data_IF_242671221131
#
_entry.id   IF_242671221131
#
_cell.length_a   1.000
_cell.length_b   1.000
_cell.length_c   1.000
_cell.angle_alpha   90.00
_cell.angle_beta   90.00
_cell.angle_gamma   90.00
#
_symmetry.space_group_name_H-M   'P 1'
#
loop_
_entity.id
_entity.type
_entity.pdbx_description
1 polymer ?
#
# COMPACT_ATOMS: atom_id res chain seq x y z
N UNK A 1 -33.88 9.00 -22.17
CA UNK A 1 -32.88 10.07 -22.67
C UNK A 1 -31.52 9.18 -22.09
N UNK A 2 -30.93 8.85 -23.54
CA UNK A 2 -29.14 8.74 -22.80
C UNK A 2 -28.53 10.53 -22.02
N UNK A 3 -28.56 10.51 -21.25
CA UNK A 3 -27.57 11.72 -20.85
C UNK A 3 -26.21 11.49 -21.29
N UNK A 4 -26.01 12.53 -22.46
CA UNK A 4 -24.26 12.31 -22.73
C UNK A 4 -23.72 13.49 -22.17
N UNK A 5 -23.07 13.09 -21.06
CA UNK A 5 -22.35 13.52 -19.80
C UNK A 5 -21.34 14.59 -20.40
N UNK A 6 -21.25 14.10 -21.87
CA UNK A 6 -19.50 14.97 -22.32
C UNK A 6 -18.56 13.43 -22.57
N UNK A 7 -18.45 12.87 -21.57
CA UNK A 7 -17.30 11.69 -21.62
C UNK A 7 -17.42 11.37 -22.89
N UNK A 8 -15.79 10.91 -23.37
CA UNK A 8 -16.06 10.53 -24.88
C UNK A 8 -15.36 9.33 -24.79
N UNK A 9 -13.87 9.37 -23.89
CA UNK A 9 -12.11 8.72 -23.97
C UNK A 9 -12.17 8.20 -21.76
N UNK A 10 -12.04 6.84 -22.11
CA UNK A 10 -11.32 6.64 -20.27
C UNK A 10 -9.74 6.37 -21.39
N UNK A 11 -8.93 7.03 -20.72
CA UNK A 11 -7.44 6.22 -20.01
C UNK A 11 -7.22 5.60 -19.02
N UNK A 12 -6.73 4.61 -19.70
CA UNK A 12 -6.62 3.48 -18.46
C UNK A 12 -4.79 3.90 -18.46
N UNK A 13 -4.51 3.96 -16.79
CA UNK A 13 -3.54 3.58 -16.80
C UNK A 13 -2.63 2.38 -16.62
N UNK A 14 -1.11 2.53 -16.81
CA UNK A 14 -0.78 0.92 -16.96
C UNK A 14 1.00 1.85 -15.80
N UNK A 15 1.17 0.51 -14.81
CA UNK A 15 0.05 -0.44 -14.02
C UNK A 15 -0.35 0.02 -13.15
N UNK A 16 -1.55 -0.39 -13.03
CA UNK A 16 -2.39 -0.30 -12.09
C UNK A 16 -3.52 -1.16 -11.14
N UNK A 17 -3.76 -0.95 -10.15
CA UNK A 17 -4.50 -2.38 -9.48
C UNK A 17 -2.96 -3.12 -8.63
N UNK A 18 -3.53 -4.55 -8.70
CA UNK A 18 -2.61 -5.28 -7.82
C UNK A 18 -1.06 -5.31 -7.67
N UNK A 19 -0.47 -5.26 -6.31
CA UNK A 19 0.91 -5.98 -6.67
C UNK A 19 1.10 -6.72 -6.33
N UNK A 20 2.27 -7.21 -6.37
CA UNK A 20 3.07 -8.85 -5.98
C UNK A 20 3.01 -8.94 -4.63
N UNK A 21 3.07 -7.64 -3.89
CA UNK A 21 2.88 -7.87 -2.34
C UNK A 21 1.48 -8.07 -2.37
N UNK A 22 0.70 -7.75 -2.29
CA UNK A 22 -0.90 -7.36 -2.64
C UNK A 22 -1.24 -9.16 -2.41
N UNK A 23 -1.06 -9.63 -4.06
CA UNK A 23 -1.67 -10.73 -4.49
C UNK A 23 -0.78 -11.96 -3.69
N UNK A 24 0.42 -11.99 -2.97
CA UNK A 24 1.24 -12.85 -1.94
C UNK A 24 0.22 -12.88 -0.81
N UNK A 25 -0.07 -11.62 -0.42
CA UNK A 25 -0.85 -11.55 1.00
C UNK A 25 -2.43 -12.42 0.97
N UNK A 26 -2.85 -11.89 0.11
CA UNK A 26 -4.39 -12.67 -0.35
C UNK A 26 -4.17 -13.70 -0.82
N UNK A 27 -3.07 -14.17 -1.26
CA UNK A 27 -2.95 -16.01 -1.66
C UNK A 27 -2.18 -16.56 -0.40
N UNK A 28 -1.91 -16.35 1.02
CA UNK A 28 -1.59 -16.32 2.50
C UNK A 28 -2.47 -16.89 2.51
N UNK A 29 -4.00 -15.80 2.99
CA UNK A 29 -4.91 -16.08 3.52
C UNK A 29 -5.86 -17.03 2.92
N UNK A 30 -6.17 -17.16 1.61
CA UNK A 30 -6.89 -17.90 0.80
C UNK A 30 -6.20 -19.58 0.57
N UNK A 31 -4.64 -19.68 1.21
CA UNK A 31 -4.00 -20.82 1.51
C UNK A 31 -4.29 -21.89 3.16
N UNK A 32 -4.32 -20.58 3.85
CA UNK A 32 -4.21 -20.84 4.95
C UNK A 32 -5.67 -21.15 5.35
N UNK A 33 -6.80 -20.65 4.72
CA UNK A 33 -8.71 -21.50 5.01
C UNK A 33 -8.38 -22.70 3.69
N UNK A 34 -7.76 -22.73 3.19
CA UNK A 34 -7.96 -24.25 2.18
C UNK A 34 -7.42 -25.36 2.89
N UNK A 35 -6.26 -25.27 3.83
CA UNK A 35 -5.61 -25.82 4.44
C UNK A 35 -5.79 -26.40 5.52
N UNK A 36 -6.11 -25.18 6.68
CA UNK A 36 -6.62 -25.29 8.09
C UNK A 36 -8.10 -25.40 8.31
N UNK A 37 -8.74 -25.29 7.43
CA UNK A 37 -10.30 -24.75 7.04
C UNK A 37 -10.99 -23.24 8.03
N UNK A 38 -11.71 -23.21 8.14
CA UNK A 38 -12.40 -21.80 8.72
C UNK A 38 -12.39 -22.21 10.54
N UNK A 39 -12.33 -20.78 11.40
CA UNK A 39 -11.86 -19.46 11.19
C UNK A 39 -10.13 -19.19 10.79
N UNK A 40 -9.76 -18.06 9.78
CA UNK A 40 -8.37 -18.13 9.90
C UNK A 40 -8.26 -16.55 10.10
N UNK A 41 -7.49 -16.79 11.66
CA UNK A 41 -7.39 -14.98 11.90
C UNK A 41 -6.68 -14.03 11.60
N UNK A 42 -6.96 -12.82 10.93
CA UNK A 42 -6.11 -12.37 10.30
C UNK A 42 -5.71 -10.94 11.24
N UNK A 43 -4.52 -10.27 11.62
CA UNK A 43 -4.29 -9.14 12.20
C UNK A 43 -4.28 -7.88 11.22
N UNK A 44 -5.05 -6.76 11.72
CA UNK A 44 -5.15 -6.01 10.82
C UNK A 44 -5.71 -6.33 9.62
N UNK A 45 -6.97 -5.48 8.88
CA UNK A 45 -6.82 -5.40 7.25
C UNK A 45 -5.50 -6.06 6.61
N UNK A 46 -5.65 -7.20 5.75
CA UNK A 46 -4.84 -8.06 5.11
C UNK A 46 -3.73 -7.25 3.93
N UNK A 47 -4.78 -6.28 3.53
CA UNK A 47 -4.24 -4.88 2.20
C UNK A 47 -5.19 -4.15 2.83
N UNK A 48 -5.26 -2.72 2.15
CA UNK A 48 -5.95 -1.74 2.83
C UNK A 48 -6.92 -1.68 1.55
N UNK A 49 -8.07 -2.27 1.57
CA UNK A 49 -8.96 -2.47 0.41
C UNK A 49 -10.41 -3.02 0.65
N UNK A 50 -11.35 -2.16 1.38
CA UNK A 50 -12.71 -2.93 1.43
C UNK A 50 -13.07 -3.85 0.87
N UNK A 51 -13.53 -4.27 -0.27
CA UNK A 51 -13.72 -5.18 -1.14
C UNK A 51 -12.69 -6.30 -0.71
N UNK A 52 -11.50 -6.22 -1.19
CA UNK A 52 -10.59 -7.45 -0.52
C UNK A 52 -10.89 -7.90 0.74
N UNK A 53 -11.09 -7.18 1.97
CA UNK A 53 -11.14 -7.59 3.48
C UNK A 53 -12.71 -8.31 2.95
N UNK A 54 -13.79 -7.77 2.35
CA UNK A 54 -14.96 -8.35 2.81
C UNK A 54 -15.00 -9.36 1.93
N UNK A 55 -14.56 -10.03 0.41
CA UNK A 55 -14.24 -10.96 -0.15
C UNK A 55 -13.83 -12.24 1.04
N UNK A 56 -12.23 -11.76 1.28
CA UNK A 56 -11.49 -12.68 2.73
C UNK A 56 -12.81 -13.03 3.69
N UNK A 57 -13.77 -12.24 4.39
CA UNK A 57 -14.69 -12.24 5.36
C UNK A 57 -15.54 -13.42 4.61
N UNK A 58 -15.61 -13.39 3.87
CA UNK A 58 -16.80 -14.34 2.90
C UNK A 58 -16.54 -15.83 2.95
N UNK A 59 -15.04 -15.55 2.36
CA UNK A 59 -14.02 -16.92 2.73
C UNK A 59 -14.21 -17.38 4.00
N UNK A 60 -13.91 -16.88 5.03
CA UNK A 60 -13.99 -17.02 6.79
C UNK A 60 -12.71 -16.72 7.40
N UNK A 61 -12.36 -15.32 6.93
CA UNK A 61 -11.00 -14.92 7.36
C UNK A 61 -12.14 -13.87 8.76
N UNK A 62 -11.35 -13.94 9.83
CA UNK A 62 -11.73 -12.79 10.67
C UNK A 62 -10.88 -12.00 11.15
N UNK A 63 -11.38 -10.92 10.60
CA UNK A 63 -9.88 -9.81 11.16
C UNK A 63 -10.04 -9.18 12.77
N UNK A 64 -8.92 -8.95 13.31
CA UNK A 64 -8.41 -8.29 14.34
C UNK A 64 -7.70 -7.75 14.53
N UNK A 65 -7.95 -6.73 15.51
CA UNK A 65 -6.36 -5.81 15.89
C UNK A 65 -5.76 -6.58 16.89
N UNK A 66 -6.35 -6.89 17.74
CA UNK A 66 -6.04 -7.31 19.22
C UNK A 66 -5.74 -8.78 19.47
N UNK A 67 -4.41 -9.39 20.05
CA UNK A 67 -4.48 -11.17 19.96
C UNK A 67 -5.33 -11.72 21.18
N UNK A 68 -5.71 -11.09 21.48
CA UNK A 68 -6.79 -11.16 22.80
C UNK A 68 -7.72 -11.82 22.49
N UNK A 69 -8.37 -11.25 21.22
CA UNK A 69 -9.14 -11.67 20.30
C UNK A 69 -9.16 -12.90 19.71
N UNK A 70 -8.15 -13.62 19.71
CA UNK A 70 -7.95 -14.79 18.86
C UNK A 70 -7.70 -16.17 20.10
N UNK A 71 -8.56 -17.16 19.95
CA UNK A 71 -8.32 -18.36 20.15
C UNK A 71 -7.32 -19.07 20.63
N UNK A 72 -7.16 -19.61 21.57
CA UNK A 72 -5.77 -20.61 22.13
C UNK A 72 -5.65 -21.67 20.35
N UNK A 73 -4.48 -22.03 19.95
CA UNK A 73 -4.11 -22.66 18.97
C UNK A 73 -4.94 -22.48 17.75
N UNK A 74 -5.15 -21.04 17.39
CA UNK A 74 -6.01 -20.56 16.18
C UNK A 74 -4.51 -20.35 15.18
N UNK A 75 -4.94 -20.32 13.72
CA UNK A 75 -4.23 -20.02 12.94
C UNK A 75 -4.70 -18.40 12.99
N UNK A 76 -3.27 -17.69 12.80
CA UNK A 76 -3.27 -16.49 12.83
C UNK A 76 -2.42 -15.99 11.56
N UNK A 77 -2.45 -14.89 10.88
CA UNK A 77 -1.87 -14.10 9.66
C UNK A 77 -1.64 -12.68 9.88
N UNK A 78 -0.32 -12.39 9.67
CA UNK A 78 0.47 -11.13 10.11
C UNK A 78 0.00 -10.30 8.53
N UNK A 79 -0.68 -9.52 8.85
CA UNK A 79 -1.20 -8.21 7.29
C UNK A 79 0.27 -7.81 6.70
N UNK A 80 0.03 -7.73 5.57
CA UNK A 80 1.14 -7.15 4.45
C UNK A 80 1.78 -6.21 4.97
N UNK A 81 1.32 -5.38 5.91
CA UNK A 81 2.21 -4.18 6.44
C UNK A 81 3.08 -4.88 7.50
N UNK A 82 3.21 -5.98 8.12
CA UNK A 82 3.98 -6.12 9.34
C UNK A 82 3.94 -6.15 10.32
N UNK A 83 4.43 -6.38 10.85
CA UNK A 83 4.40 -6.02 12.75
C UNK A 83 5.14 -5.76 13.61
N UNK A 84 5.28 -5.20 14.53
CA UNK A 84 6.26 -5.07 15.60
C UNK A 84 6.97 -6.50 15.79
N UNK A 85 7.98 -6.47 16.89
CA UNK A 85 8.79 -7.30 17.32
C UNK A 85 7.56 -7.96 18.95
N UNK A 86 7.02 -6.97 19.43
CA UNK A 86 6.53 -7.11 20.80
C UNK A 86 5.14 -8.24 20.17
N UNK A 87 4.51 -7.37 19.12
CA UNK A 87 3.25 -8.60 18.54
C UNK A 87 3.89 -10.15 18.00
N UNK A 88 4.68 -9.81 17.43
CA UNK A 88 5.41 -11.47 17.06
C UNK A 88 5.42 -12.06 18.28
N UNK A 89 6.18 -11.42 18.69
CA UNK A 89 6.76 -12.40 20.58
C UNK A 89 5.49 -12.90 21.13
N UNK A 90 4.42 -11.55 21.31
CA UNK A 90 3.22 -12.37 21.73
C UNK A 90 2.41 -12.90 21.16
N UNK A 91 2.31 -13.20 20.22
CA UNK A 91 1.85 -14.31 18.61
C UNK A 91 2.31 -15.71 19.31
N UNK A 92 3.73 -15.43 19.22
CA UNK A 92 4.53 -17.07 19.54
C UNK A 92 4.38 -17.71 21.02
N UNK A 93 3.98 -16.48 22.41
CA UNK A 93 3.93 -17.08 23.33
C UNK A 93 2.48 -17.68 23.47
N UNK A 94 1.67 -17.03 22.91
CA UNK A 94 0.24 -17.93 22.84
C UNK A 94 0.13 -19.37 21.83
N UNK A 95 0.85 -19.52 21.54
CA UNK A 95 0.88 -20.64 20.81
C UNK A 95 0.15 -21.20 19.52
N UNK A 96 0.29 -19.51 18.48
CA UNK A 96 -0.89 -19.69 17.38
C UNK A 96 0.31 -20.25 16.48
N UNK A 97 -0.53 -21.25 15.42
CA UNK A 97 0.05 -21.20 13.88
C UNK A 97 0.17 -20.21 12.92
N UNK A 98 1.20 -19.49 13.06
CA UNK A 98 1.65 -18.36 12.36
C UNK A 98 2.20 -18.16 10.93
N UNK A 99 1.20 -17.79 9.98
CA UNK A 99 1.77 -17.54 8.66
C UNK A 99 1.98 -15.84 8.46
N UNK A 100 2.96 -15.31 8.27
CA UNK A 100 3.64 -13.94 8.20
C UNK A 100 3.18 -13.61 6.29
N UNK A 101 2.52 -12.76 6.30
CA UNK A 101 2.35 -12.02 4.84
C UNK A 101 2.99 -10.83 4.62
N UNK A 102 3.63 -10.56 5.51
CA UNK A 102 4.82 -9.02 5.66
C UNK A 102 4.98 -9.03 4.20
N UNK A 103 4.48 -7.87 3.35
CA UNK A 103 5.74 -7.89 1.89
C UNK A 103 6.91 -7.63 2.52
N UNK A 104 8.09 -8.74 0.71
CA UNK A 104 9.19 -8.60 1.47
C UNK A 104 9.62 -7.43 1.33
N UNK A 105 9.30 -6.45 0.57
CA UNK A 105 9.44 -5.19 0.61
C UNK A 105 9.78 -4.15 1.62
N UNK A 106 8.43 -4.38 2.48
CA UNK A 106 8.54 -4.41 4.10
C UNK A 106 9.62 -4.81 4.81
N UNK A 107 9.63 -6.71 4.58
CA UNK A 107 10.13 -7.43 5.41
C UNK A 107 12.24 -6.47 5.16
N UNK A 108 12.47 -5.97 4.13
CA UNK A 108 13.68 -5.88 3.76
C UNK A 108 14.01 -3.82 4.99
N UNK A 109 12.88 -3.42 4.58
CA UNK A 109 13.33 -2.28 5.78
C UNK A 109 13.00 -2.92 7.50
N UNK A 110 12.74 -3.81 7.67
CA UNK A 110 12.75 -4.32 9.04
C UNK A 110 13.90 -5.02 9.62
N UNK A 111 14.86 -5.90 8.37
CA UNK A 111 15.94 -6.52 7.95
C UNK A 111 17.05 -5.07 8.15
N UNK A 112 17.06 -4.11 7.67
CA UNK A 112 18.02 -3.21 7.42
C UNK A 112 18.28 -2.19 8.94
N UNK A 113 16.75 -1.73 9.21
CA UNK A 113 16.48 -1.77 10.38
C UNK A 113 17.29 -1.95 11.69
N UNK A 114 16.88 -3.60 11.76
CA UNK A 114 17.53 -4.40 13.08
C UNK A 114 19.11 -4.24 12.68
N UNK A 115 19.52 -4.72 11.24
CA UNK A 115 21.31 -4.95 11.45
C UNK A 115 21.63 -3.41 11.54
N UNK A 116 21.53 -2.38 11.02
CA UNK A 116 21.96 -1.26 11.39
C UNK A 116 22.39 -0.53 12.62
N UNK A 117 20.77 -0.93 13.45
CA UNK A 117 21.01 -0.86 15.09
C UNK A 117 22.25 -1.83 15.96
N UNK A 118 22.12 -2.88 15.17
CA UNK A 118 23.41 -3.76 16.17
C UNK A 118 24.77 -2.86 15.58
N UNK A 119 24.89 -2.24 14.76
CA UNK A 119 25.76 -1.38 14.14
C UNK A 119 25.95 0.21 15.04
N UNK A 120 25.42 0.60 15.90
CA UNK A 120 25.18 1.29 16.48
C UNK A 120 23.75 2.65 16.03
N UNK A 121 23.00 2.65 14.93
CA UNK A 121 22.72 3.71 13.89
C UNK A 121 21.48 3.71 14.84
N UNK A 122 20.50 4.91 15.11
CA UNK A 122 19.52 5.57 15.09
C UNK A 122 18.94 5.78 13.51
N UNK A 123 17.62 6.19 13.60
CA UNK A 123 16.83 6.49 12.65
C UNK A 123 15.87 7.32 12.27
N UNK A 124 15.64 7.98 11.07
CA UNK A 124 14.95 8.61 10.80
C UNK A 124 13.86 8.14 9.97
N UNK A 125 12.48 7.72 10.15
CA UNK A 125 11.42 7.10 9.99
C UNK A 125 10.34 8.45 8.77
N UNK A 126 10.60 8.04 7.59
CA UNK A 126 9.50 9.35 6.97
C UNK A 126 8.18 8.38 6.59
N UNK A 127 7.01 8.96 7.14
CA UNK A 127 6.03 8.03 7.24
C UNK A 127 4.80 8.51 7.37
N UNK A 128 3.40 8.36 7.88
CA UNK A 128 2.30 8.38 8.38
C UNK A 128 1.82 7.85 10.17
N UNK A 129 2.14 8.76 10.67
CA UNK A 129 1.51 8.31 12.06
C UNK A 129 0.19 7.62 11.92
N UNK A 130 0.33 6.78 12.96
CA UNK A 130 -0.42 5.71 13.06
C UNK A 130 -1.02 4.48 11.69
N UNK A 131 0.27 4.77 10.56
CA UNK A 131 -0.09 3.71 9.89
C UNK A 131 0.30 2.65 10.10
N UNK A 132 -0.58 1.29 9.87
CA UNK A 132 0.13 -0.11 10.61
C UNK A 132 1.72 -0.55 10.18
N UNK A 133 2.26 -0.40 8.59
CA UNK A 133 3.47 -0.27 8.34
C UNK A 133 4.47 0.65 9.08
N UNK A 134 4.04 1.58 9.81
CA UNK A 134 5.19 3.04 10.51
C UNK A 134 5.21 2.57 11.73
N UNK A 135 4.29 1.86 12.32
CA UNK A 135 3.64 0.97 13.71
C UNK A 135 4.67 -0.16 13.56
N UNK A 136 4.61 -0.86 12.74
CA UNK A 136 5.17 -2.32 12.84
C UNK A 136 7.31 -2.43 12.23
N UNK A 137 7.46 -0.96 11.68
CA UNK A 137 8.89 -0.87 11.85
C UNK A 137 9.35 -0.14 12.43
N UNK A 138 8.89 0.96 13.24
CA UNK A 138 8.81 1.64 14.36
C UNK A 138 9.26 0.85 15.72
N UNK A 139 8.21 -0.08 15.76
CA UNK A 139 8.60 -1.72 16.61
C UNK A 139 9.55 -2.45 16.44
N UNK A 140 10.24 -2.75 15.54
CA UNK A 140 11.99 -3.37 15.42
C UNK A 140 12.44 -3.18 16.04
N UNK A 141 12.51 -2.50 16.89
CA UNK A 141 13.23 -1.47 18.53
C UNK A 141 12.60 -1.47 19.37
N UNK A 142 13.28 -1.07 20.27
CA UNK A 142 12.68 -0.01 21.74
C UNK A 142 12.98 1.32 21.74
N UNK A 143 13.85 1.37 20.76
CA UNK A 143 13.79 3.15 20.72
C UNK A 143 14.65 3.58 19.79
N UNK A 144 14.78 4.80 19.59
CA UNK A 144 15.80 4.98 18.49
C UNK A 144 15.48 5.50 17.39
N UNK A 145 13.97 5.60 16.82
CA UNK A 145 13.57 5.07 15.72
C UNK A 145 12.95 6.54 15.82
N UNK A 146 12.76 7.83 14.95
CA UNK A 146 12.61 8.95 15.25
C UNK A 146 11.17 9.30 13.90
N UNK A 147 9.92 9.11 14.14
CA UNK A 147 9.18 9.69 13.25
C UNK A 147 9.03 10.70 12.45
N UNK A 148 9.23 11.13 11.34
CA UNK A 148 8.77 12.58 10.59
C UNK A 148 7.58 12.23 9.78
N UNK A 149 6.67 13.29 9.76
CA UNK A 149 5.76 13.19 8.20
C UNK A 149 5.65 14.44 7.58
N UNK A 150 6.43 15.60 7.75
CA UNK A 150 7.06 16.43 7.01
C UNK A 150 8.31 16.81 7.34
N UNK A 151 9.12 18.23 6.32
CA UNK A 151 10.39 19.06 6.82
C UNK A 151 9.98 19.64 8.44
N UNK A 152 8.96 20.22 8.81
CA UNK A 152 8.77 20.81 9.80
C UNK A 152 9.25 20.12 10.98
N UNK A 153 8.87 18.33 10.84
CA UNK A 153 8.99 17.26 11.96
C UNK A 153 10.41 17.11 12.10
N UNK A 154 11.08 17.05 10.78
CA UNK A 154 12.55 17.02 10.67
C UNK A 154 13.17 17.85 11.90
N UNK A 155 13.05 19.11 11.80
CA UNK A 155 13.91 20.42 12.59
C UNK A 155 13.41 20.27 14.23
N UNK A 156 12.09 19.40 14.52
CA UNK A 156 12.48 18.80 15.70
C UNK A 156 13.17 17.61 16.47
N UNK A 157 13.38 16.96 15.31
CA UNK A 157 14.09 15.47 15.28
C UNK A 157 15.57 15.64 16.90
N UNK A 158 15.55 15.34 17.36
CA UNK A 158 16.83 15.03 19.04
C UNK A 158 17.20 14.12 18.64
N UNK A 159 18.26 13.09 18.24
CA UNK A 159 18.88 11.90 17.84
C UNK A 159 19.69 11.91 19.54
N UNK A 160 20.57 11.43 19.92
CA UNK A 160 21.17 10.90 20.75
C UNK A 160 22.27 11.04 20.17
N UNK A 161 22.73 10.66 19.13
CA UNK A 161 23.82 10.69 18.30
C UNK A 161 23.82 11.16 16.71
N UNK A 162 24.04 12.25 16.29
CA UNK A 162 23.97 12.38 14.74
C UNK A 162 25.39 11.42 13.91
N UNK A 163 26.72 11.20 13.99
CA UNK A 163 26.89 10.54 13.25
C UNK A 163 26.54 9.09 12.98
N UNK A 164 26.00 8.44 13.82
CA UNK A 164 25.13 7.13 13.62
C UNK A 164 23.99 7.26 13.26
N UNK A 165 23.63 7.65 11.94
CA UNK A 165 22.19 8.38 12.06
C UNK A 165 21.70 7.88 10.29
N UNK A 166 20.62 7.09 10.19
CA UNK A 166 20.18 6.55 8.95
C UNK A 166 18.66 6.84 9.06
N UNK A 167 18.37 6.98 7.45
CA UNK A 167 16.66 7.28 7.05
C UNK A 167 16.25 5.85 6.83
N UNK A 168 14.86 5.72 6.88
CA UNK A 168 14.12 4.34 6.44
C UNK A 168 12.84 5.25 6.17
N UNK A 169 12.09 4.98 5.42
CA UNK A 169 10.38 5.35 4.71
C UNK A 169 9.46 4.47 4.39
N UNK A 170 8.31 4.77 5.18
CA UNK A 170 7.61 4.16 4.41
C UNK A 170 7.75 3.76 2.94
N UNK A 171 6.62 2.82 2.68
CA UNK A 171 7.09 1.95 1.08
C UNK A 171 5.77 2.83 0.59
N UNK A 172 4.96 3.64 0.66
CA UNK A 172 3.73 3.94 0.12
C UNK A 172 4.23 5.76 0.02
N UNK A 173 4.69 5.98 0.02
CA UNK A 173 4.84 7.37 0.23
C UNK A 173 4.88 7.84 -0.85
N UNK A 174 4.07 9.35 -1.13
CA UNK A 174 4.55 10.38 -2.20
C UNK A 174 6.73 10.15 -3.11
N UNK A 175 6.20 10.13 -3.63
CA UNK A 175 7.58 10.56 -4.11
C UNK A 175 8.25 11.15 -4.03
N UNK A 176 7.82 12.28 -4.71
CA UNK A 176 8.33 13.47 -4.13
C UNK A 176 8.51 14.63 -3.31
N UNK A 177 7.24 13.89 -2.13
CA UNK A 177 7.19 14.43 -1.04
C UNK A 177 8.54 14.23 0.13
N UNK A 178 8.77 12.70 -0.25
CA UNK A 178 9.56 11.99 0.87
C UNK A 178 11.22 12.38 0.24
N UNK A 179 11.45 12.95 -1.03
CA UNK A 179 12.34 13.36 -1.54
C UNK A 179 13.18 14.73 -0.74
N UNK A 180 11.52 15.79 -0.47
CA UNK A 180 11.57 17.09 -0.10
C UNK A 180 12.40 16.83 1.51
N UNK A 181 11.66 15.71 2.01
CA UNK A 181 11.99 15.53 3.78
C UNK A 181 13.01 14.80 3.59
N UNK A 182 13.74 14.13 2.72
CA UNK A 182 14.87 13.50 2.89
C UNK A 182 16.39 14.75 2.63
N UNK A 183 15.95 15.76 1.96
CA UNK A 183 16.60 16.98 1.18
C UNK A 183 17.09 17.55 2.89
N UNK A 184 15.89 17.78 3.44
CA UNK A 184 15.91 18.29 4.75
C UNK A 184 16.71 17.68 6.01
N UNK A 185 16.39 16.36 5.60
CA UNK A 185 17.34 15.25 6.99
C UNK A 185 18.60 15.74 6.56
N UNK A 186 19.37 15.58 5.36
CA UNK A 186 20.58 15.46 4.59
C UNK A 186 21.25 17.30 4.63
N UNK A 187 20.13 18.20 5.34
CA UNK A 187 20.65 20.00 4.97
C UNK A 187 21.27 19.32 6.73
N UNK A 188 20.23 19.29 7.55
CA UNK A 188 20.24 19.04 8.98
C UNK A 188 21.45 18.10 9.49
N UNK A 189 21.50 17.23 8.90
CA UNK A 189 22.15 15.71 9.26
C UNK A 189 23.72 15.17 8.29
N UNK A 190 24.06 15.83 8.09
CA UNK A 190 25.02 15.62 6.74
C UNK A 190 25.35 14.50 6.13
N UNK A 191 25.72 13.67 7.70
CA UNK A 191 26.40 12.59 7.53
C UNK A 191 25.31 11.25 7.78
N UNK A 192 24.06 11.56 7.49
CA UNK A 192 22.67 10.86 7.70
C UNK A 192 23.38 9.20 6.51
N UNK A 193 22.87 8.31 6.99
CA UNK A 193 22.75 6.99 6.01
C UNK A 193 21.60 7.24 5.34
N UNK A 194 21.79 7.31 3.98
CA UNK A 194 20.30 6.73 3.22
C UNK A 194 20.31 5.29 2.80
N UNK A 195 19.18 4.69 2.70
CA UNK A 195 18.97 3.75 2.35
C UNK A 195 19.79 3.18 1.07
N UNK A 196 20.44 1.74 0.95
CA UNK A 196 21.24 1.80 -0.58
C UNK A 196 20.76 1.77 -1.73
N UNK A 197 19.18 0.66 -1.20
CA UNK A 197 18.23 1.42 -2.29
C UNK A 197 16.86 1.74 -1.67
N UNK A 198 16.29 2.62 -2.76
CA UNK A 198 14.85 3.32 -1.97
C UNK A 198 13.83 2.51 -1.40
N UNK A 199 13.65 2.76 -0.33
CA UNK A 199 12.25 1.31 0.59
C UNK A 199 10.82 2.14 -0.30
N UNK A 200 10.39 3.06 -1.15
CA UNK A 200 9.19 3.55 -1.90
C UNK A 200 9.26 2.12 -2.73
N UNK A 201 8.92 1.40 -2.65
CA UNK A 201 8.12 0.26 -3.39
C UNK A 201 8.24 0.80 -4.82
N UNK A 202 8.66 -0.55 -5.57
CA UNK A 202 8.39 -0.42 -6.95
C UNK A 202 7.02 0.08 -7.97
N UNK A 203 6.26 -0.49 -7.01
CA UNK A 203 4.66 -0.03 -7.16
C UNK A 203 3.82 0.47 -6.94
N UNK A 204 4.55 1.66 -5.77
CA UNK A 204 4.13 3.04 -5.50
C UNK A 204 4.69 4.01 -6.48
N UNK A 205 6.13 3.60 -7.03
CA UNK A 205 7.02 4.71 -7.96
C UNK A 205 6.05 4.37 -9.37
N UNK A 206 5.84 3.10 -9.70
CA UNK A 206 5.96 2.74 -10.88
C UNK A 206 3.68 3.54 -11.52
N UNK A 207 3.36 3.64 -10.59
CA UNK A 207 1.87 3.77 -9.86
C UNK A 207 1.43 5.55 -10.24
N UNK A 208 2.52 5.87 -9.34
CA UNK A 208 2.69 7.57 -9.34
C UNK A 208 3.27 8.26 -11.06
N UNK A 209 4.11 7.36 -11.26
CA UNK A 209 4.60 8.37 -12.65
C UNK A 209 3.64 7.30 -13.82
N UNK A 210 3.05 6.61 -14.07
CA UNK A 210 1.98 6.48 -14.75
C UNK A 210 0.93 7.74 -14.77
N UNK A 211 0.74 7.79 -13.64
CA UNK A 211 -0.16 9.27 -12.80
C UNK A 211 0.36 10.54 -14.00
N UNK A 212 1.47 10.70 -13.41
CA UNK A 212 2.19 11.54 -14.26
C UNK A 212 1.97 11.49 -15.96
N UNK A 213 2.31 10.83 -16.20
CA UNK A 213 1.85 10.52 -17.74
C UNK A 213 0.65 10.72 -18.15
N UNK A 214 -0.21 10.48 -17.12
CA UNK A 214 -1.36 10.12 -18.02
C UNK A 214 -2.47 11.78 -17.90
N UNK A 215 -1.72 12.85 -16.54
CA UNK A 215 -2.24 13.57 -15.90
C UNK A 215 -2.70 14.50 -16.95
N UNK A 216 -1.90 15.13 -17.80
CA UNK A 216 -1.41 15.98 -18.85
C UNK A 216 -2.35 16.16 -20.25
N UNK A 217 -3.52 14.85 -20.20
CA UNK A 217 -4.07 14.14 -21.11
C UNK A 217 -5.59 14.14 -20.95
N UNK A 218 -5.66 14.41 -19.55
CA UNK A 218 -7.33 14.15 -18.78
C UNK A 218 -8.08 15.27 -18.10
N UNK A 219 -9.15 15.23 -18.19
CA UNK A 219 -9.85 16.58 -17.54
C UNK A 219 -9.77 15.91 -15.92
N UNK A 220 -10.40 14.75 -15.81
CA UNK A 220 -10.63 14.07 -14.45
C UNK A 220 -9.78 12.89 -14.54
N UNK A 221 -9.34 13.15 -13.43
CA UNK A 221 -8.69 11.78 -12.52
C UNK A 221 -9.86 10.38 -11.70
N UNK A 222 -10.06 9.45 -12.16
CA UNK A 222 -10.75 8.76 -11.28
C UNK A 222 -9.84 7.58 -10.66
N UNK A 223 -9.52 7.31 -9.17
CA UNK A 223 -8.35 6.65 -8.67
C UNK A 223 -8.98 5.43 -7.74
N UNK A 224 -9.41 3.93 -8.36
CA UNK A 224 -10.45 3.06 -7.32
C UNK A 224 -9.25 2.69 -6.62
N UNK A 225 -9.62 2.53 -5.29
CA UNK A 225 -9.07 2.45 -4.11
C UNK A 225 -10.06 2.72 -2.80
N UNK A 226 -9.23 2.43 -1.40
CA UNK A 226 -9.78 2.71 -0.39
C UNK A 226 -9.96 3.81 0.34
N UNK A 227 -10.30 4.87 1.72
CA UNK A 227 -9.93 5.73 1.70
C UNK A 227 -8.55 5.62 2.99
N UNK A 228 -8.44 4.00 3.51
CA UNK A 228 -7.77 3.69 4.06
C UNK A 228 -6.09 3.43 3.73
N UNK A 229 -6.04 3.61 2.29
CA UNK A 229 -4.83 2.89 1.04
C UNK A 229 -3.87 4.52 1.46
N UNK A 230 -2.89 4.15 1.98
CA UNK A 230 -1.53 5.37 1.70
C UNK A 230 -1.61 5.69 0.01
N UNK A 231 -1.09 4.31 -0.79
CA UNK A 231 -0.90 4.43 -2.09
C UNK A 231 -2.02 5.11 -2.92
N UNK A 232 -3.41 4.57 -2.74
CA UNK A 232 -4.09 5.31 -3.49
C UNK A 232 -4.67 6.71 -2.98
N UNK A 233 -4.39 7.35 -2.18
CA UNK A 233 -4.42 9.06 -1.35
C UNK A 233 -3.60 9.28 -2.28
N UNK A 234 -2.18 8.89 -2.18
CA UNK A 234 -1.18 9.80 -3.32
C UNK A 234 -1.25 9.72 -5.19
N UNK A 235 -1.95 8.80 -5.30
CA UNK A 235 -2.63 8.81 -6.56
C UNK A 235 -3.47 10.22 -6.71
N UNK A 236 -4.92 10.25 -5.83
CA UNK A 236 -5.48 10.88 -5.95
C UNK A 236 -4.81 12.50 -5.91
N UNK A 237 -4.03 12.97 -4.70
CA UNK A 237 -3.50 14.21 -4.46
C UNK A 237 -2.40 14.44 -5.84
N UNK A 238 -1.30 13.86 -6.30
CA UNK A 238 -0.77 13.55 -7.07
C UNK A 238 -1.62 13.97 -8.22
N UNK A 239 -2.78 13.20 -8.53
CA UNK A 239 -3.54 14.42 -9.78
C UNK A 239 -4.10 15.58 -9.66
N UNK A 240 -4.46 15.74 -8.33
CA UNK A 240 -4.80 17.15 -8.17
C UNK A 240 -3.64 18.20 -8.31
N UNK A 241 -2.74 17.81 -7.34
CA UNK A 241 -1.56 18.70 -8.13
C UNK A 241 -1.02 19.33 -9.01
N UNK A 242 -1.09 18.11 -9.88
CA UNK A 242 -0.79 18.03 -11.41
C UNK A 242 -2.22 19.04 -12.58
N UNK A 243 -3.20 19.28 -11.71
CA UNK A 243 -4.48 20.30 -12.06
C UNK A 243 -5.26 19.41 -12.38
N UNK A 244 -5.45 18.44 -12.40
CA UNK A 244 -7.00 17.20 -12.64
C UNK A 244 -7.70 17.39 -11.48
N UNK A 245 -9.28 17.41 -12.14
CA UNK A 245 -10.03 16.98 -11.37
C UNK A 245 -10.30 15.39 -10.69
N UNK A 246 -9.24 15.24 -9.24
CA UNK A 246 -9.03 13.65 -8.68
C UNK A 246 -10.18 13.52 -7.65
N UNK A 247 -10.50 12.37 -8.09
CA UNK A 247 -11.61 11.49 -6.89
C UNK A 247 -11.29 10.26 -6.97
N UNK A 248 -11.48 9.79 -5.44
CA UNK A 248 -10.90 8.60 -5.10
C UNK A 248 -12.41 7.51 -4.69
N UNK A 249 -12.87 6.60 -5.06
CA UNK A 249 -13.56 5.52 -5.22
C UNK A 249 -13.34 4.02 -5.00
N UNK A 250 -14.24 3.83 -3.99
CA UNK A 250 -14.21 2.19 -3.69
C UNK A 250 -14.82 1.73 -4.52
N UNK A 251 -15.80 1.81 -4.93
CA UNK A 251 -17.02 1.14 -5.80
C UNK A 251 -16.97 2.16 -7.07
N UNK A 252 -17.97 1.30 -8.75
CA UNK A 252 -18.39 2.09 -9.00
C UNK A 252 -19.82 2.65 -9.05
N UNK A 253 -20.47 2.49 -7.95
CA UNK A 253 -21.61 3.69 -6.83
C UNK A 253 -21.23 4.81 -6.63
N UNK A 254 -20.07 5.17 -6.29
CA UNK A 254 -19.19 6.27 -5.67
C UNK A 254 -18.97 7.36 -6.87
N UNK A 255 -19.54 6.92 -8.19
CA UNK A 255 -19.53 7.98 -9.36
C UNK A 255 -20.62 8.81 -9.25
N UNK A 256 -20.50 10.00 -9.08
CA UNK A 256 -20.80 10.99 -9.31
C UNK A 256 -21.24 11.47 -10.72
N UNK A 257 -21.96 11.50 -11.33
CA UNK A 257 -22.92 12.39 -12.57
C UNK A 257 -21.85 13.61 -12.76
N UNK A 258 -22.07 14.88 -11.84
CA UNK A 258 -21.54 16.22 -11.64
C UNK A 258 -20.14 16.26 -12.07
N UNK A 259 -18.79 15.59 -12.04
CA UNK A 259 -17.56 14.79 -11.68
C UNK A 259 -17.38 15.32 -13.22
N UNK A 260 -18.34 14.96 -14.27
CA UNK A 260 -17.98 14.50 -15.64
C UNK A 260 -18.72 15.54 -16.40
N UNK A 261 -19.13 16.18 -15.90
CA UNK A 261 -20.63 17.71 -16.69
C UNK A 261 -18.76 18.61 -17.09
N UNK A 262 -19.24 18.94 -18.96
CA UNK A 262 -17.82 19.09 -19.33
C UNK A 262 -16.92 18.76 -19.75
N UNK A 263 -16.67 17.43 -18.96
CA UNK A 263 -15.85 17.22 -19.24
C UNK A 263 -15.10 15.58 -20.56
N UNK A 264 -14.55 15.19 -21.03
CA UNK A 264 -14.23 14.61 -22.32
C UNK A 264 -12.82 13.43 -21.73
N UNK A 265 -12.48 13.78 -21.19
CA UNK A 265 -11.39 12.77 -21.00
C UNK A 265 -11.09 12.02 -19.68
N UNK A 266 -11.64 10.97 -19.29
CA UNK A 266 -11.18 10.47 -17.54
C UNK A 266 -9.62 9.56 -17.48
N UNK A 267 -9.33 9.89 -17.08
CA UNK A 267 -8.30 9.01 -16.56
C UNK A 267 -8.73 7.95 -15.60
N UNK A 268 -8.51 6.70 -15.72
CA UNK A 268 -8.80 5.61 -14.47
C UNK A 268 -7.34 5.10 -14.32
N UNK A 269 -7.25 5.04 -13.21
CA UNK A 269 -6.35 4.40 -12.16
C UNK A 269 -6.67 3.72 -11.08
N UNK A 270 -5.39 2.57 -10.69
CA UNK A 270 -5.81 2.12 -8.99
C UNK A 270 -4.86 2.03 -8.63
N UNK A 271 -5.21 1.92 -7.12
CA UNK A 271 -3.97 1.60 -5.90
C UNK A 271 -3.92 0.23 -6.09
N UNK A 272 -2.57 0.16 -5.45
CA UNK A 272 -1.86 -1.25 -5.38
C UNK A 272 -3.00 -2.41 -4.51
N UNK A 273 -3.79 -2.02 -3.90
CA UNK A 273 -4.38 -2.92 -3.02
C UNK A 273 -5.73 -3.15 -3.72
N UNK A 274 -6.01 -2.27 -4.90
CA UNK A 274 -7.68 -2.63 -5.77
C UNK A 274 -7.47 -3.43 -6.94
N UNK A 275 -8.74 -4.67 -6.92
CA UNK A 275 -8.63 -5.58 -7.56
C UNK A 275 -8.89 -4.79 -9.00
N UNK A 276 -8.95 -5.64 -10.52
CA UNK A 276 -9.21 -5.18 -11.51
C UNK A 276 -10.69 -4.99 -11.66
N UNK A 277 -11.33 -6.42 -11.04
CA UNK A 277 -12.69 -6.29 -11.22
C UNK A 277 -13.48 -4.72 -10.96
N UNK A 278 -13.05 -4.18 -9.43
CA UNK A 278 -13.16 -2.72 -9.07
C UNK A 278 -13.07 -1.30 -10.25
N UNK A 279 -12.29 -1.56 -11.39
CA UNK A 279 -11.67 -1.03 -12.33
C UNK A 279 -13.01 -1.64 -13.41
N UNK A 280 -13.11 -2.58 -13.65
CA UNK A 280 -13.80 -3.60 -14.82
C UNK A 280 -15.30 -2.27 -14.35
N UNK A 281 -15.50 -2.36 -13.56
CA UNK A 281 -16.86 -1.68 -12.98
C UNK A 281 -17.15 -0.57 -13.04
N UNK A 282 -16.27 0.37 -12.74
CA UNK A 282 -16.08 1.74 -13.09
C UNK A 282 -15.79 2.00 -14.76
N UNK A 283 -15.36 1.13 -15.64
CA UNK A 283 -15.04 1.17 -16.99
C UNK A 283 -16.71 1.01 -17.41
N UNK A 284 -17.05 0.37 -17.04
CA UNK A 284 -19.14 -0.39 -17.41
C UNK A 284 -19.47 1.14 -17.01
N UNK A 285 -19.79 1.63 -15.86
CA UNK A 285 -20.18 3.10 -15.23
C UNK A 285 -19.64 3.73 -15.83
N UNK A 286 -18.62 4.21 -16.89
CA UNK A 286 -18.08 5.12 -17.31
C UNK A 286 -18.67 5.03 -18.95
N UNK A 287 -19.24 3.86 -19.29
CA UNK A 287 -19.61 3.56 -20.68
C UNK A 287 -20.94 3.88 -20.92
N UNK A 288 -21.68 3.86 -19.86
CA UNK A 288 -23.11 4.25 -19.34
C UNK A 288 -23.43 5.60 -19.67
N UNK A 289 -22.34 6.10 -18.84
CA UNK A 289 -22.37 8.20 -18.89
C UNK A 289 -21.23 8.40 -20.32
N UNK A 290 -21.55 7.33 -21.54
CA UNK A 290 -21.17 8.26 -22.68
C UNK A 290 -19.83 7.72 -23.13
N UNK A 291 -18.97 6.97 -22.63
CA UNK A 291 -17.36 6.83 -23.03
C UNK A 291 -17.70 5.98 -24.03
N UNK A 292 -17.55 6.23 -25.06
CA UNK A 292 -16.86 5.24 -26.34
C UNK A 292 -15.92 5.03 -27.08
N UNK A 293 -14.38 5.70 -26.33
CA UNK A 293 -13.63 4.75 -26.53
C UNK A 293 -12.49 4.55 -25.19
N UNK A 294 -11.87 3.29 -25.24
CA UNK A 294 -10.54 3.11 -24.19
C UNK A 294 -9.58 3.30 -24.45
N UNK A 295 -8.55 3.83 -24.22
CA UNK A 295 -7.23 3.84 -24.15
C UNK A 295 -6.25 3.32 -23.23
N UNK A 296 -4.93 2.17 -23.41
CA UNK A 296 -4.29 2.16 -22.29
C UNK A 296 -2.88 3.55 -22.94
N UNK A 297 -2.50 3.03 -21.81
CA UNK A 297 -1.69 4.39 -22.01
C UNK A 297 -0.04 3.11 -21.63
N UNK A 298 0.67 3.43 -22.63
CA UNK A 298 2.02 3.17 -22.43
C UNK A 298 2.92 3.22 -21.27
N UNK A 299 3.25 1.89 -20.31
CA UNK A 299 3.93 1.79 -19.30
C UNK A 299 4.81 0.50 -18.45
N UNK A 300 5.12 0.51 -17.64
CA UNK A 300 5.80 -0.64 -16.86
C UNK A 300 5.41 -1.45 -16.57
N UNK A 301 5.88 -3.30 -17.77
CA UNK A 301 5.03 -4.08 -17.20
C UNK A 301 5.58 -4.59 -15.83
N UNK A 302 5.07 -4.73 -15.21
CA UNK A 302 5.50 -5.27 -13.61
C UNK A 302 5.34 -7.28 -14.20
N UNK A 303 6.68 -7.65 -13.39
CA UNK A 303 6.94 -9.14 -13.62
C UNK A 303 7.08 -10.01 -12.11
N UNK A 304 7.54 -8.91 -11.49
CA UNK A 304 7.75 -9.42 -9.74
C UNK A 304 6.78 -10.49 -9.79
N UNK A 305 7.21 -11.72 -8.81
CA UNK A 305 6.25 -12.22 -7.82
C UNK A 305 6.98 -13.12 -6.81
N UNK A 306 6.33 -12.93 -6.05
CA UNK A 306 7.16 -13.41 -4.45
C UNK A 306 5.74 -15.00 -3.67
N UNK A 307 6.67 -15.76 -3.63
CA UNK A 307 6.44 -17.06 -3.64
C UNK A 307 5.74 -16.99 -1.79
N UNK A 308 4.74 -17.94 -2.22
CA UNK A 308 4.03 -17.97 -0.69
C UNK A 308 5.26 -18.82 0.08
N UNK A 309 4.65 -18.89 1.59
CA UNK A 309 5.75 -19.05 3.06
C UNK A 309 5.78 -20.50 2.48
N UNK A 310 6.80 -21.15 3.48
CA UNK A 310 7.30 -22.70 3.56
C UNK A 310 5.96 -23.35 4.37
N UNK A 311 5.29 -24.20 3.93
CA UNK A 311 3.76 -24.92 4.96
C UNK A 311 2.73 -24.31 4.53
N UNK A 312 2.48 -23.39 3.45
CA UNK A 312 1.12 -23.08 2.46
C UNK A 312 1.48 -23.14 1.26
N UNK A 313 2.32 -23.65 0.47
CA UNK A 313 2.39 -24.33 -0.62
C UNK A 313 1.71 -26.07 -0.93
N UNK A 314 0.57 -25.48 -1.39
CA UNK A 314 -0.09 -26.94 -1.87
C UNK A 314 0.76 -27.62 -2.34
N UNK A 315 1.20 -28.91 -2.18
CA UNK A 315 1.30 -29.84 -2.48
C UNK A 315 0.88 -29.95 -4.30
N UNK A 316 1.57 -29.77 -5.01
CA UNK A 316 1.29 -30.10 -6.25
C UNK A 316 0.63 -31.36 -6.64
N UNK A 317 -0.63 -31.86 -6.36
CA UNK A 317 -1.08 -33.71 -6.73
C UNK A 317 -0.57 -33.83 -8.01
N UNK A 318 -0.08 -35.05 -7.90
CA UNK A 318 0.63 -35.59 -8.81
C UNK A 318 -0.74 -36.17 -9.98
#
# INVERSE_FOLDING_TARGET
MKVNMGVQEILLAEPRGFCAGVDRAIDIVEAAIAKFGRPIYVRHEIVHNTYVVNDLKAKGAIFIEELSDVPPGATLVFSAHGVSKAVQAEAEARGFTIFDATCPLVTKVHVEVAKLHKEGYEFIMIGHKGHPEVEGTMGQLPDGIHLVEDSNDVLKVQPKQTELLAVVTQTTLSVDDAAEILLTVKQRFPKVREPKQQDICYATQNRQDAVKLMNPQVDVLVVVGSPTSSNSNRLRELGSRLGADSYMIDSADELQNEWFEGKHRVGLTAGASAPEVLVQDVITRLRALGATSIRKLDGVTETIKFPLPKGLKLHDGH
#
